data_IF_621175243192
#
_entry.id   IF_621175243192
#
_cell.length_a   1.000
_cell.length_b   1.000
_cell.length_c   1.000
_cell.angle_alpha   90.00
_cell.angle_beta   90.00
_cell.angle_gamma   90.00
#
_symmetry.space_group_name_H-M   'P 1'
#
loop_
_entity.id
_entity.type
_entity.pdbx_description
1 polymer ?
#
# COMPACT_ATOMS: atom_id res chain seq x y z
N UNK A 1 29.65 -7.98 29.86
CA UNK A 1 29.52 -8.48 28.59
C UNK A 1 28.63 -9.32 28.72
N UNK A 2 26.83 -9.43 27.94
CA UNK A 2 26.31 -10.46 27.42
C UNK A 2 26.33 -10.92 26.36
N UNK A 3 26.51 -12.09 26.24
CA UNK A 3 26.69 -12.90 24.90
C UNK A 3 25.03 -13.25 24.03
N UNK A 4 25.10 -12.13 23.06
CA UNK A 4 23.90 -12.48 22.38
C UNK A 4 24.05 -13.41 21.90
N UNK A 5 23.07 -15.18 22.44
CA UNK A 5 22.92 -15.65 21.49
C UNK A 5 22.03 -15.73 20.10
N UNK A 6 22.34 -16.30 19.68
CA UNK A 6 22.15 -16.34 17.77
C UNK A 6 21.24 -17.78 18.13
N UNK A 7 19.90 -17.50 18.43
CA UNK A 7 19.24 -18.84 18.14
C UNK A 7 18.56 -18.28 16.46
N UNK A 8 19.22 -19.52 16.08
CA UNK A 8 18.50 -19.66 14.66
C UNK A 8 17.59 -21.07 14.39
N UNK A 9 16.13 -20.85 14.68
CA UNK A 9 15.18 -21.98 14.79
C UNK A 9 15.44 -22.91 13.10
N UNK A 10 15.81 -23.66 13.11
CA UNK A 10 15.68 -24.27 11.64
C UNK A 10 14.32 -25.65 12.13
N UNK A 11 13.37 -25.78 10.97
CA UNK A 11 12.56 -26.37 11.05
C UNK A 11 12.35 -27.51 9.89
N UNK A 12 11.97 -28.42 9.53
CA UNK A 12 12.32 -29.47 8.72
C UNK A 12 13.44 -30.21 8.94
N UNK A 13 13.11 -31.44 8.90
CA UNK A 13 14.38 -32.17 8.47
C UNK A 13 14.29 -32.92 7.39
N UNK A 14 15.48 -32.90 5.94
CA UNK A 14 15.69 -33.09 4.86
C UNK A 14 16.28 -31.56 3.89
N UNK A 15 16.47 -32.30 3.04
CA UNK A 15 16.99 -31.28 1.67
C UNK A 15 17.03 -30.44 1.45
N UNK A 16 16.01 -29.53 2.04
CA UNK A 16 15.77 -27.67 2.30
C UNK A 16 15.55 -27.38 3.95
N UNK A 17 16.43 -27.26 4.84
CA UNK A 17 16.16 -26.44 6.15
C UNK A 17 15.99 -25.04 5.43
N UNK A 18 14.83 -24.82 5.94
CA UNK A 18 14.57 -23.14 6.40
C UNK A 18 14.89 -22.84 7.07
N UNK A 19 16.22 -21.82 7.10
CA UNK A 19 16.62 -20.62 8.24
C UNK A 19 15.80 -19.86 8.83
N UNK A 20 15.39 -19.65 9.93
CA UNK A 20 14.43 -18.39 9.87
C UNK A 20 15.55 -17.80 10.76
N UNK A 21 16.28 -16.62 10.49
CA UNK A 21 16.90 -15.80 11.21
C UNK A 21 16.60 -14.63 11.93
N UNK A 22 16.79 -14.26 13.13
CA UNK A 22 16.23 -13.38 14.17
C UNK A 22 15.99 -12.04 13.05
N UNK A 23 17.50 -11.59 12.86
CA UNK A 23 17.18 -10.24 11.90
C UNK A 23 16.53 -10.33 10.78
N UNK A 24 15.92 -11.18 10.19
CA UNK A 24 15.18 -11.69 9.45
C UNK A 24 13.66 -11.33 9.87
N UNK A 25 13.89 -11.61 10.87
CA UNK A 25 12.14 -11.58 11.32
C UNK A 25 12.16 -10.11 11.78
N UNK A 26 13.33 -9.59 12.86
CA UNK A 26 13.45 -8.35 12.86
C UNK A 26 12.66 -7.67 12.03
N UNK A 27 13.50 -7.59 10.78
CA UNK A 27 13.42 -6.68 9.48
C UNK A 27 12.57 -6.92 9.04
N UNK A 28 11.43 -7.73 9.16
CA UNK A 28 9.89 -7.96 8.56
C UNK A 28 9.02 -6.91 9.54
N UNK A 29 9.59 -7.33 11.06
CA UNK A 29 8.83 -6.76 12.27
C UNK A 29 9.33 -5.34 12.35
N UNK A 30 10.49 -4.80 11.64
CA UNK A 30 10.87 -3.26 11.81
C UNK A 30 10.62 -2.64 10.43
N UNK A 31 10.63 -3.17 9.25
CA UNK A 31 9.85 -2.75 8.08
C UNK A 31 8.63 -2.86 8.67
N UNK A 32 7.60 -1.51 8.27
CA UNK A 32 6.48 -1.05 8.50
C UNK A 32 5.83 -1.11 7.07
N UNK A 33 6.08 -2.17 6.42
CA UNK A 33 5.30 -2.39 5.82
C UNK A 33 4.25 -4.04 5.67
N UNK A 34 3.39 -4.32 6.70
CA UNK A 34 2.49 -5.07 6.93
C UNK A 34 1.04 -4.58 6.13
N UNK A 35 0.83 -3.32 5.54
CA UNK A 35 -0.51 -2.85 5.34
C UNK A 35 -0.69 -3.09 3.58
N UNK A 36 0.68 -2.92 3.08
CA UNK A 36 0.48 -3.25 1.54
C UNK A 36 0.37 -4.56 1.35
N UNK A 37 1.00 -5.54 1.87
CA UNK A 37 0.87 -7.13 1.62
C UNK A 37 -0.31 -7.62 2.21
N UNK A 38 -1.42 -7.36 3.20
CA UNK A 38 -2.41 -7.68 3.73
C UNK A 38 -3.54 -6.80 3.04
N UNK A 39 -3.59 -5.80 2.45
CA UNK A 39 -3.98 -5.68 1.10
C UNK A 39 -3.85 -6.02 -0.24
N UNK A 40 -2.83 -6.21 -0.91
CA UNK A 40 -2.50 -6.82 -1.85
C UNK A 40 -2.70 -8.31 -2.03
N UNK A 41 -2.96 -9.03 -0.84
CA UNK A 41 -4.11 -10.27 -0.76
C UNK A 41 -5.41 -9.95 -1.20
N UNK A 42 -5.57 -9.25 -0.67
CA UNK A 42 -7.43 -8.90 -0.90
C UNK A 42 -7.65 -8.69 -2.15
N UNK A 43 -6.95 -8.14 -3.14
CA UNK A 43 -6.52 -7.14 -4.26
C UNK A 43 -6.26 -8.03 -5.47
N UNK A 44 -5.35 -9.10 -5.46
CA UNK A 44 -4.12 -9.62 -6.33
C UNK A 44 -5.04 -10.29 -7.31
N UNK A 45 -6.12 -10.63 -6.64
CA UNK A 45 -7.19 -11.83 -7.72
C UNK A 45 -7.74 -10.29 -8.67
N UNK A 46 -7.82 -9.44 -8.54
CA UNK A 46 -8.29 -8.17 -9.32
C UNK A 46 -7.31 -8.12 -10.93
N UNK A 47 -5.45 -8.72 -11.02
CA UNK A 47 -5.08 -8.48 -11.95
C UNK A 47 -4.55 -9.82 -12.13
N UNK A 48 -4.37 -10.00 -13.39
CA UNK A 48 -3.25 -11.10 -13.87
C UNK A 48 -2.16 -11.28 -13.50
N UNK A 49 -1.77 -12.65 -13.40
CA UNK A 49 -0.63 -13.09 -12.85
C UNK A 49 0.66 -12.25 -13.71
N UNK A 50 0.75 -11.99 -15.10
CA UNK A 50 1.48 -11.14 -15.72
C UNK A 50 1.72 -9.81 -14.61
N UNK A 51 0.17 -9.46 -14.77
CA UNK A 51 0.50 -7.74 -14.40
C UNK A 51 0.19 -7.71 -12.57
N UNK A 52 0.58 -8.44 -12.12
CA UNK A 52 0.60 -8.52 -10.59
C UNK A 52 1.61 -7.96 -9.80
N UNK A 53 2.63 -8.27 -10.50
CA UNK A 53 4.19 -7.42 -9.94
C UNK A 53 4.31 -6.08 -9.90
N UNK A 54 3.42 -5.54 -11.23
CA UNK A 54 3.50 -4.33 -11.45
C UNK A 54 2.40 -3.51 -10.97
N UNK A 55 1.44 -4.10 -10.29
CA UNK A 55 0.53 -3.70 -10.21
C UNK A 55 0.89 -3.36 -8.63
N UNK A 56 1.51 -4.44 -7.64
CA UNK A 56 2.02 -4.63 -6.37
C UNK A 56 3.23 -3.48 -6.18
N UNK A 57 4.04 -3.17 -7.35
CA UNK A 57 5.12 -1.73 -7.42
C UNK A 57 3.68 -0.35 -7.26
N UNK A 58 2.93 -0.34 -8.08
CA UNK A 58 2.38 0.55 -8.09
C UNK A 58 1.65 1.15 -6.29
N UNK A 59 1.10 -0.28 -6.19
CA UNK A 59 0.33 -0.23 -4.87
C UNK A 59 1.47 0.23 -3.65
N UNK A 60 2.39 -0.31 -3.86
CA UNK A 60 3.86 0.18 -2.73
C UNK A 60 3.90 1.53 -2.82
N UNK A 61 4.04 2.73 -3.67
CA UNK A 61 4.16 3.86 -4.33
C UNK A 61 2.91 4.20 -3.94
N UNK A 62 2.07 4.07 -3.56
CA UNK A 62 0.60 4.82 -3.15
C UNK A 62 0.60 4.54 -1.44
N UNK A 63 1.30 3.59 -0.96
CA UNK A 63 1.24 3.31 0.11
C UNK A 63 2.72 3.97 0.90
N UNK A 64 3.33 3.96 0.52
CA UNK A 64 4.59 4.94 0.82
C UNK A 64 5.20 5.68 -0.05
N UNK A 65 4.32 7.25 -0.15
CA UNK A 65 4.67 8.01 -1.37
C UNK A 65 6.15 8.75 -0.75
N UNK A 66 7.08 8.19 -2.02
CA UNK A 66 8.17 9.14 -1.79
C UNK A 66 7.85 10.54 -1.51
N UNK A 67 8.89 11.28 -1.31
CA UNK A 67 8.44 12.99 -1.22
C UNK A 67 9.45 13.27 -2.82
N UNK A 68 8.44 13.75 -3.46
CA UNK A 68 8.00 14.44 -3.98
C UNK A 68 6.44 14.36 -4.85
N UNK A 69 6.03 13.45 -4.27
CA UNK A 69 4.82 12.82 -5.18
C UNK A 69 3.34 13.39 -4.84
N UNK A 70 3.10 14.37 -6.42
CA UNK A 70 2.24 15.12 -6.21
C UNK A 70 0.81 14.22 -6.73
N UNK A 71 -0.24 15.35 -6.67
CA UNK A 71 -1.70 15.00 -6.60
C UNK A 71 -1.65 14.26 -8.09
N UNK A 72 -1.18 14.70 -8.89
CA UNK A 72 -1.38 14.40 -10.11
C UNK A 72 -0.74 13.11 -10.36
N UNK A 73 0.54 13.22 -10.48
CA UNK A 73 1.78 11.97 -10.23
C UNK A 73 0.41 10.55 -9.66
N UNK A 74 0.38 10.95 -8.59
CA UNK A 74 -0.45 9.75 -7.32
C UNK A 74 -1.80 9.93 -8.24
N UNK A 75 -2.95 10.77 -8.95
CA UNK A 75 -3.65 10.34 -9.67
C UNK A 75 -3.45 9.50 -10.68
N UNK A 76 -2.51 9.65 -11.49
CA UNK A 76 -2.05 8.86 -12.71
C UNK A 76 -1.41 7.83 -12.29
N UNK A 77 -0.58 7.30 -11.06
CA UNK A 77 -0.38 5.87 -11.00
C UNK A 77 -1.66 5.55 -10.17
N UNK A 78 -2.72 5.57 -9.39
CA UNK A 78 -3.51 5.14 -9.14
C UNK A 78 -4.61 4.82 -10.42
N UNK A 79 -5.02 5.58 -11.56
CA UNK A 79 -5.52 5.00 -12.88
C UNK A 79 -4.46 3.50 -13.42
N UNK A 80 -3.51 4.24 -13.23
CA UNK A 80 -2.71 3.20 -14.28
C UNK A 80 -2.86 1.58 -13.70
N UNK A 81 -3.03 1.67 -11.90
CA UNK A 81 -3.24 0.54 -11.36
C UNK A 81 -4.94 0.01 -11.38
N UNK A 82 -5.90 0.88 -11.64
CA UNK A 82 -7.03 0.51 -12.35
C UNK A 82 -6.97 -0.27 -13.20
N UNK A 83 -5.73 0.47 -14.85
CA UNK A 83 -5.81 0.04 -15.70
C UNK A 83 -5.36 -2.16 -15.69
N UNK A 84 -4.67 -1.97 -15.15
CA UNK A 84 -4.14 -2.99 -14.94
C UNK A 84 -5.27 -4.32 -14.26
N UNK A 85 -6.29 -3.85 -13.58
CA UNK A 85 -7.38 -4.75 -13.33
C UNK A 85 -7.76 -5.57 -14.38
N UNK A 86 -8.87 -6.46 -14.30
CA UNK A 86 -9.44 -7.48 -15.13
C UNK A 86 -10.51 -6.33 -15.59
N UNK A 87 -11.08 -6.63 -16.58
CA UNK A 87 -12.10 -6.10 -17.71
C UNK A 87 -13.36 -6.43 -15.65
N UNK A 88 -14.33 -5.22 -15.43
CA UNK A 88 -15.28 -5.55 -14.75
C UNK A 88 -14.40 -5.68 -12.77
N UNK A 89 -13.33 -5.14 -13.07
CA UNK A 89 -12.94 -5.60 -11.65
C UNK A 89 -12.53 -3.93 -11.33
N UNK A 90 -12.84 -3.09 -12.18
CA UNK A 90 -12.49 -1.17 -12.50
C UNK A 90 -13.16 -1.03 -11.65
N UNK A 91 -14.42 -1.06 -11.55
CA UNK A 91 -15.43 -0.44 -10.77
C UNK A 91 -15.28 -0.51 -9.27
N UNK A 92 -14.12 -1.52 -8.80
CA UNK A 92 -13.35 -1.32 -6.95
C UNK A 92 -12.74 -0.12 -6.90
N UNK A 93 -12.46 0.05 -8.21
CA UNK A 93 -11.55 1.57 -8.10
C UNK A 93 -11.93 2.84 -8.35
N UNK A 94 -12.37 3.71 -7.36
CA UNK A 94 -12.95 4.90 -7.19
C UNK A 94 -12.08 5.83 -7.10
N UNK A 95 -12.34 6.65 -8.29
CA UNK A 95 -11.83 7.88 -8.20
C UNK A 95 -12.53 9.33 -8.38
N UNK A 96 -12.30 10.04 -7.04
CA UNK A 96 -13.75 11.18 -6.72
C UNK A 96 -12.80 12.27 -6.36
N UNK A 97 -13.00 12.57 -7.25
CA UNK A 97 -11.96 14.88 -6.99
C UNK A 97 -13.69 16.06 -6.35
N UNK A 98 -13.35 16.18 -5.18
CA UNK A 98 -14.46 17.23 -4.10
C UNK A 98 -13.85 18.38 -4.55
N UNK A 99 -15.04 19.34 -4.99
CA UNK A 99 -14.13 20.80 -5.17
C UNK A 99 -14.50 21.31 -3.76
N UNK A 100 -13.45 21.74 -3.05
CA UNK A 100 -13.18 22.34 -2.07
C UNK A 100 -13.52 24.10 -2.44
N UNK A 101 -14.47 24.76 -1.30
CA UNK A 101 -14.64 25.90 -1.33
C UNK A 101 -13.60 26.81 -2.33
N UNK A 102 -12.52 26.73 -1.92
CA UNK A 102 -11.34 27.28 -2.85
C UNK A 102 -10.99 26.37 -4.09
N UNK A 103 -11.26 27.12 -5.38
CA UNK A 103 -11.06 26.03 -6.14
C UNK A 103 -9.70 25.71 -6.44
N UNK A 104 -8.69 26.57 -6.04
CA UNK A 104 -6.98 25.91 -5.92
C UNK A 104 -6.82 24.76 -5.08
N UNK A 105 -7.93 24.23 -4.10
CA UNK A 105 -7.72 23.31 -3.23
C UNK A 105 -8.25 21.61 -3.05
N UNK A 106 -8.88 21.25 -4.35
CA UNK A 106 -9.66 20.25 -4.69
C UNK A 106 -8.84 18.77 -4.12
N UNK A 107 -9.71 18.32 -3.15
CA UNK A 107 -9.95 17.37 -2.62
C UNK A 107 -9.65 15.98 -3.48
N UNK A 108 -8.27 15.16 -3.34
CA UNK A 108 -8.26 13.85 -3.74
C UNK A 108 -8.99 12.65 -3.39
N UNK A 109 -9.89 12.06 -3.21
CA UNK A 109 -10.12 10.81 -2.53
C UNK A 109 -9.90 9.48 -4.08
N UNK A 110 -9.30 8.76 -3.75
CA UNK A 110 -9.05 7.82 -4.40
C UNK A 110 -9.07 6.05 -3.13
N UNK A 111 -10.31 5.09 -3.72
CA UNK A 111 -10.60 4.28 -2.78
C UNK A 111 -10.69 2.87 -3.74
N UNK A 112 -9.97 1.99 -3.22
CA UNK A 112 -10.18 0.50 -3.06
C UNK A 112 -11.16 -0.22 -2.40
N UNK A 113 -12.61 -0.57 -2.85
CA UNK A 113 -13.49 -1.56 -2.37
C UNK A 113 -13.21 -3.09 -2.29
N UNK A 114 -13.65 -3.81 -1.59
CA UNK A 114 -13.94 -4.88 -1.26
C UNK A 114 -14.81 -5.28 -2.74
N UNK A 115 -15.31 -7.04 -2.45
CA UNK A 115 -15.89 -7.35 -3.50
C UNK A 115 -17.55 -7.48 -2.56
N UNK A 116 -16.77 -7.66 -1.46
CA UNK A 116 -18.29 -7.60 -0.76
C UNK A 116 -18.64 -5.90 -0.26
N UNK A 117 -18.23 -5.09 -0.88
CA UNK A 117 -18.61 -3.43 -0.69
C UNK A 117 -17.76 -2.65 0.20
N UNK A 118 -16.86 -3.00 0.91
CA UNK A 118 -16.20 -2.29 2.00
C UNK A 118 -15.31 -1.73 1.22
N UNK A 119 -14.89 -0.69 2.27
CA UNK A 119 -13.66 0.13 1.76
C UNK A 119 -12.38 -1.03 1.99
N UNK A 120 -11.05 -1.30 0.79
CA UNK A 120 -9.66 -1.88 1.42
C UNK A 120 -8.60 -0.66 1.85
N UNK A 121 -8.68 0.67 1.35
CA UNK A 121 -7.81 1.18 1.08
C UNK A 121 -8.40 2.70 0.48
N UNK A 122 -8.01 3.72 1.06
CA UNK A 122 -8.67 5.00 0.54
C UNK A 122 -7.45 5.59 0.94
N UNK A 123 -7.09 6.88 -0.42
CA UNK A 123 -6.05 7.68 -0.01
C UNK A 123 -6.88 9.42 -0.23
N UNK A 124 -6.33 9.91 0.33
CA UNK A 124 -7.14 11.54 0.61
C UNK A 124 -5.82 12.20 0.60
N UNK A 125 -5.92 13.06 -0.58
CA UNK A 125 -4.93 14.29 -0.60
C UNK A 125 -5.72 15.61 -0.90
N UNK A 126 -5.16 16.45 0.60
CA UNK A 126 -6.37 17.39 0.60
C UNK A 126 -4.50 19.04 0.08
N UNK A 127 -4.01 19.05 1.77
CA UNK A 127 -3.17 19.96 1.74
C UNK A 127 -2.00 18.42 2.07
N UNK A 128 -2.29 17.88 2.71
CA UNK A 128 -1.39 15.90 3.11
C UNK A 128 -2.23 15.22 2.79
N UNK A 129 -0.85 14.05 2.56
CA UNK A 129 -1.26 12.65 2.33
C UNK A 129 -1.41 11.76 2.92
N UNK A 130 -3.13 11.14 3.06
CA UNK A 130 -3.55 10.68 4.11
C UNK A 130 -3.92 9.13 3.23
N UNK A 131 -3.73 8.06 4.18
CA UNK A 131 -3.73 6.40 4.11
C UNK A 131 -4.67 5.94 5.03
N UNK A 132 -5.77 5.34 4.30
CA UNK A 132 -6.45 4.69 5.69
C UNK A 132 -7.00 3.20 5.18
N UNK A 133 -6.51 2.29 5.84
CA UNK A 133 -6.65 0.87 5.56
C UNK A 133 -7.98 0.23 6.49
N UNK A 134 -8.78 -1.12 5.96
CA UNK A 134 -9.59 -1.55 6.67
C UNK A 134 -9.16 -2.00 8.00
N UNK A 135 -7.69 -2.87 8.22
CA UNK A 135 -7.46 -3.17 9.79
C UNK A 135 -6.34 -2.47 10.18
N UNK A 136 -6.20 -1.01 10.16
CA UNK A 136 -6.08 -0.34 11.01
C UNK A 136 -4.56 -0.14 11.56
N UNK A 137 -3.93 1.32 10.78
CA UNK A 137 -2.89 2.33 11.88
C UNK A 137 -3.40 3.77 11.01
N UNK A 138 -3.88 4.87 11.38
CA UNK A 138 -3.68 5.46 10.58
C UNK A 138 -2.27 6.41 10.34
N UNK A 139 -1.60 6.19 9.29
CA UNK A 139 -0.48 7.32 9.05
C UNK A 139 -0.58 8.52 8.44
N UNK A 140 -0.25 9.31 9.47
CA UNK A 140 -0.20 10.72 9.02
C UNK A 140 0.95 11.40 8.86
N UNK A 141 1.31 11.17 6.95
CA UNK A 141 1.94 11.93 6.74
C UNK A 141 2.44 13.25 6.57
N UNK A 142 2.53 14.23 7.44
CA UNK A 142 3.07 15.48 7.16
C UNK A 142 3.77 16.27 5.90
N UNK A 143 2.74 16.77 4.70
CA UNK A 143 3.13 17.50 3.83
C UNK A 143 4.50 18.58 4.35
N UNK A 144 4.89 19.13 4.47
CA UNK A 144 6.30 19.99 4.71
C UNK A 144 5.77 21.11 4.00
N UNK A 145 5.49 21.99 4.72
CA UNK A 145 4.95 23.35 4.16
C UNK A 145 6.60 24.36 3.38
N UNK A 146 6.78 24.45 2.64
CA UNK A 146 7.68 25.17 1.71
C UNK A 146 7.54 26.39 2.75
N UNK A 147 8.87 27.20 3.67
CA UNK A 147 8.81 28.62 4.01
C UNK A 147 9.54 29.32 2.58
#
# INVERSE_FOLDING_TARGET
MIEQVNMSLVIGKGCFPCIIDTYKVLDVFNNTAPPALSIWEKIKEFFCRTHQTKAMSYLHKLCHPAPPLTKIETKALFEKLRELAYPGFEDYFSIDEADDVNEDNKILNLRITSTEGYNLLTIRIKNNYFIEWKDNIHHLYPLRQSD
#
